data_IF_693408186710
#
_entry.id   IF_693408186710
#
_cell.length_a   1.000
_cell.length_b   1.000
_cell.length_c   1.000
_cell.angle_alpha   90.00
_cell.angle_beta   90.00
_cell.angle_gamma   90.00
#
_symmetry.space_group_name_H-M   'P 1'
#
loop_
_entity.id
_entity.type
_entity.pdbx_description
1 polymer ?
#
# COMPACT_ATOMS: atom_id res chain seq x y z
N UNK A 1 -4.27 -6.23 18.80
CA UNK A 1 -3.92 -5.34 18.75
C UNK A 1 -4.61 -4.33 16.97
N UNK A 2 -4.69 -3.61 17.62
CA UNK A 2 -5.61 -2.59 16.02
C UNK A 2 -4.59 -2.96 14.74
N UNK A 3 -3.63 -2.89 14.71
CA UNK A 3 -2.65 -3.44 13.78
C UNK A 3 -2.87 -4.76 12.99
N UNK A 4 -2.80 -5.59 13.75
CA UNK A 4 -3.98 -6.89 13.44
C UNK A 4 -4.99 -6.49 12.24
N UNK A 5 -5.53 -5.64 12.75
CA UNK A 5 -6.77 -5.10 11.54
C UNK A 5 -7.10 -4.52 10.57
N UNK A 6 -5.30 -4.05 10.57
CA UNK A 6 -4.71 -3.61 9.16
C UNK A 6 -4.19 -4.30 8.01
N UNK A 7 -4.38 -4.06 7.00
CA UNK A 7 -3.16 -4.73 5.68
C UNK A 7 -3.02 -3.68 5.20
N UNK A 8 -1.41 -3.63 4.72
CA UNK A 8 -1.34 -2.77 3.57
C UNK A 8 -0.79 -3.63 2.48
N UNK A 9 -1.29 -3.20 1.31
CA UNK A 9 -1.09 -3.75 -0.11
C UNK A 9 -0.46 -2.84 -1.28
N UNK A 10 1.11 -3.43 -1.71
CA UNK A 10 1.66 -2.87 -2.73
C UNK A 10 1.97 -3.60 -3.85
N UNK A 11 2.90 -3.29 -4.91
CA UNK A 11 2.73 -3.63 -5.82
C UNK A 11 3.61 -5.05 -5.84
N UNK A 12 4.96 -4.86 -5.34
CA UNK A 12 5.88 -6.02 -5.20
C UNK A 12 6.83 -5.78 -4.40
N UNK A 13 7.40 -7.13 -3.57
CA UNK A 13 9.00 -6.95 -2.87
C UNK A 13 9.93 -5.97 -3.99
N UNK A 14 10.52 -5.00 -3.23
CA UNK A 14 11.92 -4.56 -3.72
C UNK A 14 13.20 -5.11 -3.58
N UNK A 15 14.50 -5.20 -4.28
CA UNK A 15 15.54 -5.98 -4.33
C UNK A 15 16.08 -5.91 -2.97
N UNK A 16 15.36 -4.68 -2.00
CA UNK A 16 16.66 -4.57 -0.56
C UNK A 16 15.63 -5.82 0.14
N UNK A 17 14.43 -5.57 0.07
CA UNK A 17 13.24 -6.53 0.78
C UNK A 17 13.41 -7.96 0.67
N UNK A 18 13.84 -8.80 -0.79
CA UNK A 18 14.28 -10.00 -0.92
C UNK A 18 15.74 -10.15 -0.11
N UNK A 19 17.08 -9.39 -0.40
CA UNK A 19 18.02 -9.22 -0.09
C UNK A 19 17.64 -9.91 1.99
N UNK A 20 17.16 -8.81 2.30
CA UNK A 20 16.74 -8.27 4.05
C UNK A 20 15.88 -9.16 4.52
N UNK A 21 15.22 -10.14 3.45
CA UNK A 21 14.09 -10.82 4.49
C UNK A 21 12.88 -10.13 4.62
N UNK A 22 12.67 -8.71 4.67
CA UNK A 22 12.00 -7.81 5.41
C UNK A 22 11.19 -7.08 4.49
N UNK A 23 9.62 -6.83 3.91
CA UNK A 23 9.06 -5.70 3.70
C UNK A 23 9.21 -4.15 3.97
N UNK A 24 9.31 -3.37 3.01
CA UNK A 24 9.70 -2.24 3.40
C UNK A 24 10.76 -1.78 3.80
N UNK A 25 12.18 -2.46 3.80
CA UNK A 25 13.46 -2.40 4.25
C UNK A 25 14.15 -1.00 3.88
N UNK A 26 13.52 -0.63 2.54
CA UNK A 26 14.44 0.69 1.84
C UNK A 26 14.02 1.70 1.88
N UNK A 27 14.33 2.82 0.92
CA UNK A 27 14.07 4.18 1.61
C UNK A 27 12.35 4.18 1.16
N UNK A 28 11.70 3.58 0.31
CA UNK A 28 10.46 3.57 0.46
C UNK A 28 9.41 3.20 1.70
N UNK A 29 9.82 2.47 2.32
CA UNK A 29 9.81 1.99 4.03
C UNK A 29 9.67 2.84 4.69
N UNK A 30 10.65 3.95 4.99
CA UNK A 30 11.24 4.33 5.66
C UNK A 30 10.00 5.99 5.63
N UNK A 31 10.23 5.65 4.37
CA UNK A 31 8.76 7.21 3.92
C UNK A 31 7.26 6.82 4.34
N UNK A 32 7.16 5.41 4.28
CA UNK A 32 6.28 4.78 4.52
C UNK A 32 5.62 4.77 6.46
N UNK A 33 6.67 4.56 6.84
CA UNK A 33 6.68 4.07 8.39
C UNK A 33 6.22 6.04 8.44
N UNK A 34 7.34 6.53 8.71
CA UNK A 34 6.42 8.66 8.82
C UNK A 34 5.09 8.55 8.35
N UNK A 35 4.23 7.66 7.18
CA UNK A 35 2.71 8.17 6.94
C UNK A 35 2.26 7.14 8.19
N UNK A 36 2.75 6.22 8.51
CA UNK A 36 2.20 5.40 9.35
C UNK A 36 1.98 5.93 11.01
N UNK A 37 3.01 6.73 11.17
CA UNK A 37 3.43 7.43 12.67
C UNK A 37 2.32 8.89 12.61
N UNK A 38 2.72 9.28 11.49
CA UNK A 38 1.01 10.49 11.11
C UNK A 38 0.22 10.23 11.72
N UNK A 39 -0.38 8.92 11.11
CA UNK A 39 -1.90 8.19 11.52
C UNK A 39 -2.06 8.09 12.80
N UNK A 40 -0.81 7.62 13.58
CA UNK A 40 -0.97 6.89 14.62
C UNK A 40 -0.74 5.66 14.95
N UNK A 41 -0.16 5.22 13.88
CA UNK A 41 0.39 3.75 13.70
C UNK A 41 1.49 3.30 14.50
N UNK A 42 2.09 2.94 15.25
CA UNK A 42 3.65 2.52 15.98
C UNK A 42 4.47 1.74 15.31
N UNK A 43 5.94 2.24 14.94
CA UNK A 43 6.62 1.35 14.41
C UNK A 43 7.34 0.22 14.81
N UNK A 44 6.88 0.31 16.27
CA UNK A 44 7.66 -1.31 16.79
C UNK A 44 6.14 -2.21 16.22
N UNK A 45 4.98 -1.94 16.00
CA UNK A 45 3.86 -2.71 15.69
C UNK A 45 3.72 -2.63 14.55
N UNK A 46 3.81 -2.44 13.01
CA UNK A 46 3.59 -2.30 12.00
C UNK A 46 2.55 -3.75 11.70
N UNK A 47 1.22 -2.86 10.97
CA UNK A 47 0.52 -3.79 10.08
C UNK A 47 0.86 -4.95 9.63
N UNK A 48 0.08 -5.92 9.17
CA UNK A 48 0.49 -7.05 8.15
C UNK A 48 0.80 -6.15 6.55
N UNK A 49 1.36 -6.82 5.96
CA UNK A 49 1.82 -6.25 5.01
C UNK A 49 2.21 -6.88 3.90
N UNK A 50 1.23 -7.00 2.43
CA UNK A 50 1.35 -7.74 1.27
C UNK A 50 1.99 -7.04 0.06
N UNK A 51 1.68 -7.69 -1.12
CA UNK A 51 1.80 -7.08 -2.30
C UNK A 51 0.94 -7.89 -3.28
N UNK A 52 0.30 -7.47 -4.33
CA UNK A 52 -0.18 -8.04 -5.75
C UNK A 52 0.85 -8.76 -6.16
N UNK A 53 2.12 -8.88 -6.37
CA UNK A 53 3.27 -9.86 -6.74
C UNK A 53 3.92 -10.20 -5.61
N UNK A 54 4.21 -11.83 -5.71
CA UNK A 54 4.44 -12.19 -4.16
C UNK A 54 6.62 -12.17 -4.48
N UNK A 55 6.68 -11.95 -5.95
CA UNK A 55 8.18 -12.14 -6.50
C UNK A 55 8.68 -10.74 -6.55
N UNK A 56 10.24 -10.23 -6.54
CA UNK A 56 10.81 -9.27 -7.13
C UNK A 56 10.66 -8.85 -8.87
N UNK A 57 10.06 -8.33 -9.30
CA UNK A 57 10.21 -8.41 -10.84
C UNK A 57 11.52 -7.92 -11.47
N UNK A 58 12.43 -7.88 -10.64
CA UNK A 58 13.04 -6.89 -11.72
C UNK A 58 13.65 -5.29 -11.92
N UNK A 59 14.97 -4.93 -12.37
CA UNK A 59 14.90 -3.08 -12.50
C UNK A 59 14.25 -3.23 -13.60
N UNK A 60 13.79 -1.76 -13.38
CA UNK A 60 13.29 -1.10 -14.68
C UNK A 60 14.48 -1.12 -15.80
N UNK A 61 14.26 -0.85 -16.80
CA UNK A 61 15.71 -0.48 -17.78
C UNK A 61 15.45 1.04 -17.85
N UNK A 62 14.98 1.80 -17.34
CA UNK A 62 15.45 3.22 -17.19
C UNK A 62 16.21 3.14 -15.68
N UNK A 63 16.56 2.34 -15.56
CA UNK A 63 17.56 2.15 -13.76
C UNK A 63 16.65 3.41 -12.40
N UNK A 64 15.45 3.51 -13.04
CA UNK A 64 14.61 4.37 -11.48
C UNK A 64 13.68 3.51 -10.98
N UNK A 65 14.34 2.69 -10.34
CA UNK A 65 13.16 1.48 -9.79
C UNK A 65 13.03 0.23 -10.00
N UNK A 66 12.31 -0.28 -9.79
CA UNK A 66 11.75 -1.65 -9.58
C UNK A 66 10.78 -1.54 -10.80
N UNK A 67 10.71 -2.65 -11.94
CA UNK A 67 9.69 -2.79 -13.16
C UNK A 67 8.27 -2.82 -12.63
N UNK A 68 7.78 -2.65 -12.93
CA UNK A 68 5.87 -2.97 -12.89
C UNK A 68 5.94 -4.66 -13.58
N UNK A 69 5.18 -5.40 -12.73
CA UNK A 69 5.06 -6.51 -12.73
C UNK A 69 3.95 -6.92 -14.60
N UNK A 70 4.02 -7.98 -14.82
CA UNK A 70 3.26 -8.37 -16.42
C UNK A 70 2.23 -8.61 -15.86
N UNK A 71 1.05 -8.22 -17.29
CA UNK A 71 0.05 -9.37 -16.43
C UNK A 71 -0.09 -10.29 -15.78
N UNK A 72 0.95 -11.45 -16.64
CA UNK A 72 0.80 -12.84 -16.34
C UNK A 72 1.54 -13.13 -15.34
N UNK A 73 2.01 -12.11 -14.64
CA UNK A 73 2.92 -12.56 -13.08
C UNK A 73 1.78 -12.09 -11.85
N UNK A 74 1.12 -10.97 -12.21
CA UNK A 74 0.11 -10.29 -11.38
C UNK A 74 -1.16 -11.66 -11.48
N UNK A 75 -1.29 -12.42 -12.63
CA UNK A 75 -2.53 -13.69 -12.71
C UNK A 75 -1.57 -14.70 -11.49
N UNK A 76 -0.34 -14.84 -11.94
CA UNK A 76 0.26 -15.84 -11.13
C UNK A 76 -0.28 -15.61 -9.58
N UNK A 77 0.60 -14.74 -9.17
CA UNK A 77 0.23 -14.12 -7.72
C UNK A 77 -1.03 -13.59 -7.21
N UNK A 78 -2.14 -13.52 -8.43
CA UNK A 78 -3.70 -12.94 -7.61
C UNK A 78 -4.17 -14.37 -6.08
N UNK A 79 -4.32 -15.41 -6.62
CA UNK A 79 -4.87 -16.15 -5.55
C UNK A 79 -4.04 -16.08 -4.28
N UNK A 80 -3.07 -15.75 -4.07
CA UNK A 80 -1.81 -15.44 -2.84
C UNK A 80 -2.68 -14.09 -1.95
N UNK A 81 -2.39 -13.55 -2.75
CA UNK A 81 -3.39 -12.17 -2.35
C UNK A 81 -4.68 -12.24 -1.81
N UNK A 82 -5.57 -13.25 -2.26
CA UNK A 82 -7.25 -13.25 -2.13
C UNK A 82 -6.65 -14.06 -0.96
N UNK A 83 -6.38 -14.98 -0.96
CA UNK A 83 -6.10 -15.91 0.32
C UNK A 83 -5.46 -15.48 1.49
N UNK A 84 -4.19 -14.56 1.50
CA UNK A 84 -3.86 -13.59 2.57
C UNK A 84 -5.31 -12.70 2.71
N UNK A 85 -5.74 -12.09 2.34
CA UNK A 85 -6.51 -11.05 2.87
C UNK A 85 -7.95 -12.21 2.92
N UNK A 86 -8.71 -12.88 2.56
CA UNK A 86 -9.72 -13.83 2.80
C UNK A 86 -8.88 -14.55 4.46
N UNK A 87 -7.92 -15.15 4.81
CA UNK A 87 -7.54 -15.22 6.27
C UNK A 87 -7.48 -14.21 7.21
N UNK A 88 -6.68 -12.80 6.92
CA UNK A 88 -6.68 -12.11 7.36
C UNK A 88 -7.84 -11.22 8.04
N UNK A 89 -9.04 -10.83 7.38
CA UNK A 89 -10.54 -10.21 7.50
C UNK A 89 -9.67 -8.98 7.96
N UNK A 90 -9.17 -8.41 6.93
CA UNK A 90 -8.87 -6.67 8.07
C UNK A 90 -9.93 -6.13 7.83
N UNK A 91 -9.85 -5.50 8.93
CA UNK A 91 -10.71 -4.21 8.92
C UNK A 91 -10.78 -2.95 7.96
N UNK A 92 -9.21 -2.72 7.96
CA UNK A 92 -8.65 -1.84 6.41
C UNK A 92 -8.14 -2.01 5.64
N UNK A 93 -7.92 -1.65 4.30
CA UNK A 93 -6.83 -2.21 3.63
C UNK A 93 -6.12 -0.94 2.80
N UNK A 94 -5.33 -0.95 3.32
CA UNK A 94 -4.17 0.29 2.79
C UNK A 94 -3.70 -0.25 1.44
N UNK A 95 -3.75 0.78 0.15
CA UNK A 95 -3.27 0.29 -0.71
C UNK A 95 -2.41 1.74 -1.54
N UNK A 96 -1.09 0.69 -1.17
CA UNK A 96 0.08 1.78 -2.26
C UNK A 96 0.26 1.47 -3.36
N UNK A 97 -0.06 2.86 -4.31
CA UNK A 97 0.43 3.04 -5.70
C UNK A 97 -0.68 2.48 -6.48
N UNK A 98 -0.15 2.47 -7.53
CA UNK A 98 -1.27 2.43 -8.86
C UNK A 98 -1.83 1.07 -9.07
N UNK A 99 -0.80 0.02 -8.83
CA UNK A 99 -0.87 -1.10 -9.11
C UNK A 99 -1.99 -1.94 -8.18
N UNK A 100 -1.50 -1.62 -6.50
CA UNK A 100 -2.59 -2.26 -5.80
C UNK A 100 -3.50 -1.72 -5.47
N UNK A 101 -3.90 -0.15 -6.17
CA UNK A 101 -5.46 0.43 -6.10
C UNK A 101 -6.21 -0.50 -7.38
N UNK A 102 -5.29 -0.57 -8.82
CA UNK A 102 -6.21 -0.51 -9.34
C UNK A 102 -6.97 -2.21 -9.25
N UNK A 103 -6.01 -3.21 -8.51
CA UNK A 103 -6.72 -4.09 -8.47
C UNK A 103 -7.78 -4.19 -7.24
N UNK A 104 -7.42 -3.58 -6.17
CA UNK A 104 -8.58 -3.80 -4.77
C UNK A 104 -9.57 -2.41 -5.20
N UNK A 105 -9.50 -1.38 -5.39
CA UNK A 105 -10.11 -0.03 -6.05
C UNK A 105 -11.09 0.09 -7.22
N UNK A 106 -9.88 -0.70 -8.52
CA UNK A 106 -10.43 -0.52 -9.65
C UNK A 106 -9.74 0.90 -10.74
N UNK A 107 -9.47 0.49 -11.87
CA UNK A 107 -8.58 1.72 -12.91
C UNK A 107 -9.32 2.90 -12.51
N UNK A 108 -8.45 3.73 -12.92
CA UNK A 108 -8.43 5.33 -13.15
C UNK A 108 -7.34 6.32 -12.67
N UNK A 109 -7.11 7.20 -12.60
CA UNK A 109 -5.91 8.42 -12.44
C UNK A 109 -5.72 8.14 -10.57
N UNK A 110 -4.70 8.46 -10.51
CA UNK A 110 -4.02 8.48 -8.90
C UNK A 110 -4.96 9.75 -8.23
N UNK A 111 -5.30 10.78 -9.14
CA UNK A 111 -5.99 12.01 -8.14
C UNK A 111 -7.60 11.69 -7.94
N UNK A 112 -8.43 11.00 -8.73
CA UNK A 112 -9.61 10.41 -8.41
C UNK A 112 -9.86 10.00 -7.39
N UNK A 113 -8.99 9.37 -7.00
CA UNK A 113 -8.82 7.82 -5.56
C UNK A 113 -8.10 8.47 -4.07
N UNK A 114 -7.27 8.79 -4.59
CA UNK A 114 -6.06 9.36 -3.44
C UNK A 114 -6.98 10.08 -2.46
N UNK A 115 -6.84 10.15 -1.05
CA UNK A 115 -7.40 10.81 -0.13
C UNK A 115 -8.58 10.29 -0.46
N UNK A 116 -9.67 9.33 -0.67
CA UNK A 116 -10.80 8.69 -1.10
C UNK A 116 -10.87 8.03 0.16
N UNK A 117 -12.22 6.87 0.83
CA UNK A 117 -12.09 5.57 1.00
C UNK A 117 -13.73 5.19 1.21
N UNK A 118 -13.92 3.89 0.70
CA UNK A 118 -14.58 3.22 0.31
C UNK A 118 -14.81 1.69 0.79
N UNK A 119 -15.60 1.57 1.10
CA UNK A 119 -16.24 -0.11 2.16
C UNK A 119 -16.13 -1.15 0.83
N UNK A 120 -15.45 -2.39 1.17
CA UNK A 120 -15.12 -3.00 -0.42
C UNK A 120 -16.61 -4.34 0.07
N UNK A 121 -16.80 -5.28 -0.55
CA UNK A 121 -17.78 -6.21 -0.37
C UNK A 121 -17.94 -6.70 0.99
N UNK A 122 -16.89 -7.02 1.41
CA UNK A 122 -16.75 -7.56 2.67
C UNK A 122 -16.67 -7.17 3.54
N UNK A 123 -17.11 -5.36 3.55
CA UNK A 123 -17.41 -4.36 4.39
C UNK A 123 -16.08 -3.68 4.77
N UNK A 124 -14.73 -4.76 4.38
CA UNK A 124 -13.46 -3.44 4.78
C UNK A 124 -13.36 -2.32 4.11
N UNK A 125 -12.51 -1.34 4.72
CA UNK A 125 -12.27 -0.06 4.74
C UNK A 125 -11.04 -0.01 3.63
N UNK A 126 -11.26 0.36 2.17
CA UNK A 126 -10.23 0.32 1.80
C UNK A 126 -9.74 2.07 1.49
N UNK A 127 -8.48 2.08 1.59
CA UNK A 127 -8.03 3.92 1.82
C UNK A 127 -6.91 3.76 0.66
N UNK A 128 -7.02 4.32 -0.63
CA UNK A 128 -5.68 4.44 -1.81
C UNK A 128 -4.66 5.77 -1.17
N UNK A 129 -3.56 4.88 -1.71
CA UNK A 129 -2.04 6.36 -1.29
C UNK A 129 -1.37 6.05 -2.73
N UNK A 130 -0.29 6.90 -2.61
CA UNK A 130 0.05 6.90 -3.77
C UNK A 130 1.48 6.19 -3.38
N UNK A 131 2.55 5.92 -3.88
CA UNK A 131 3.37 5.03 -3.57
C UNK A 131 4.52 5.70 -3.14
N UNK A 132 5.05 5.08 -1.71
CA UNK A 132 6.53 6.06 -1.37
C UNK A 132 7.59 6.33 -1.53
N UNK A 133 8.00 5.47 -3.04
CA UNK A 133 9.06 5.60 -3.12
C UNK A 133 9.34 6.48 -3.73
N UNK A 134 9.02 7.56 -4.45
CA UNK A 134 9.38 9.07 -5.02
C UNK A 134 9.53 8.70 -6.56
N UNK A 135 9.68 7.92 -6.63
CA UNK A 135 9.73 7.09 -8.40
C UNK A 135 8.82 7.90 -9.54
N UNK A 136 7.87 7.95 -8.80
CA UNK A 136 6.75 9.26 -9.46
C UNK A 136 6.67 10.35 -8.75
N UNK A 137 7.10 11.51 -10.03
CA UNK A 137 7.20 13.12 -9.46
C UNK A 137 5.71 13.93 -9.36
N UNK A 138 4.55 12.29 -9.03
CA UNK A 138 3.33 12.73 -8.52
C UNK A 138 3.03 13.78 -7.00
N UNK A 139 3.88 13.42 -6.11
CA UNK A 139 3.88 14.39 -4.87
C UNK A 139 5.01 15.57 -5.09
N UNK A 140 5.38 15.68 -6.31
CA UNK A 140 6.45 17.17 -6.37
C UNK A 140 4.98 18.14 -6.54
N UNK A 141 3.46 18.07 -6.66
CA UNK A 141 2.41 18.98 -6.68
C UNK A 141 2.00 19.03 -5.17
N UNK A 142 1.74 20.33 -5.21
CA UNK A 142 1.01 20.98 -3.75
C UNK A 142 -0.26 20.24 -3.66
N UNK A 143 -1.00 19.93 -4.39
CA UNK A 143 -2.56 19.74 -4.48
C UNK A 143 -2.59 17.76 -4.46
N UNK A 144 -1.51 17.27 -4.51
CA UNK A 144 -1.27 15.78 -4.28
C UNK A 144 -0.69 15.36 -3.40
N UNK A 145 -0.17 16.28 -2.60
CA UNK A 145 0.47 16.39 -1.15
C UNK A 145 -0.86 16.59 -0.17
N UNK A 146 -1.83 17.14 -0.78
CA UNK A 146 -3.36 17.86 0.08
C UNK A 146 -4.01 16.25 -0.11
N UNK A 147 -3.86 15.35 -1.00
CA UNK A 147 -4.68 14.30 -1.24
C UNK A 147 -4.05 13.33 -0.44
N UNK A 148 -2.71 13.55 -0.55
CA UNK A 148 -2.28 12.03 0.04
C UNK A 148 -2.23 12.67 2.11
N UNK A 149 -2.36 13.92 2.24
CA UNK A 149 -2.45 14.10 3.71
C UNK A 149 -4.06 13.92 4.30
N UNK A 150 -4.66 14.29 3.30
CA UNK A 150 -6.50 13.71 3.39
C UNK A 150 -6.67 11.64 3.63
N UNK A 151 -5.62 11.36 2.48
CA UNK A 151 -6.08 10.11 2.92
C UNK A 151 -5.11 9.50 4.40
N UNK A 152 -4.10 10.18 4.72
CA UNK A 152 -3.82 9.88 6.44
C UNK A 152 -4.39 10.46 7.08
N UNK A 153 -5.33 11.36 7.42
CA UNK A 153 -6.42 11.83 7.94
C UNK A 153 -7.54 10.75 7.97
N UNK A 154 -7.84 9.79 7.13
CA UNK A 154 -9.03 9.10 6.80
C UNK A 154 -7.82 8.07 7.72
N UNK A 155 -7.07 7.53 7.37
CA UNK A 155 -6.22 6.12 8.04
C UNK A 155 -5.94 6.60 9.61
N UNK A 156 -5.85 7.55 10.10
CA UNK A 156 -6.29 8.00 11.79
C UNK A 156 -7.58 8.20 12.03
N UNK A 157 -8.74 8.46 11.30
CA UNK A 157 -9.71 8.06 11.94
C UNK A 157 -10.06 6.74 11.96
N UNK A 158 -9.63 5.45 10.79
CA UNK A 158 -9.85 4.44 11.01
C UNK A 158 -9.18 4.00 11.79
N UNK A 159 -7.82 4.01 12.38
CA UNK A 159 -6.85 3.40 13.32
C UNK A 159 -7.84 3.64 15.11
N UNK A 160 -8.29 5.36 14.81
CA UNK A 160 -8.88 5.43 16.35
C UNK A 160 -9.92 4.97 16.39
N UNK A 161 -10.92 4.39 15.85
CA UNK A 161 -12.09 3.66 15.08
C UNK A 161 -11.96 1.73 15.75
N UNK A 162 -10.89 1.35 15.31
CA UNK A 162 -10.46 0.13 15.63
C UNK A 162 -10.43 -0.04 17.63
N UNK A 163 -9.83 1.16 18.07
CA UNK A 163 -9.43 0.80 19.27
C UNK A 163 -8.17 0.52 19.84
N UNK A 164 -7.70 0.30 20.98
CA UNK A 164 -6.37 -0.43 20.99
C UNK A 164 -6.64 -1.84 20.95
#
# INVERSE_FOLDING_TARGET
SATDRIAIVGQAPGAVEVVMGKPFAGRSGAELRRWLGEAGIDEAHLPYRTAVTKCFPGKAASGAGDRRPSPAEIALCAPWLEQELALLRPRVVLLLGTLAIERLWGKGPLDAVVGRSRRAADGALLIPLPHPSGASRWLNDGDHRDLLHRGLRLLKRAVKALGP
#
